data_IF_449121569952
#
_entry.id   IF_449121569952
#
_cell.length_a   1.000
_cell.length_b   1.000
_cell.length_c   1.000
_cell.angle_alpha   90.00
_cell.angle_beta   90.00
_cell.angle_gamma   90.00
#
_symmetry.space_group_name_H-M   'P 1'
#
loop_
_entity.id
_entity.type
_entity.pdbx_description
1 polymer ?
#
# COMPACT_ATOMS: atom_id res chain seq x y z
N UNK A 1 -5.87 -12.24 15.59
CA UNK A 1 -7.13 -10.37 16.35
C UNK A 1 -6.25 -10.93 17.87
N UNK A 2 -5.55 -9.26 17.90
CA UNK A 2 -4.90 -9.77 19.83
C UNK A 2 -6.01 -8.28 20.60
N UNK A 3 -5.90 -9.04 22.09
CA UNK A 3 -6.96 -8.20 22.37
C UNK A 3 -6.35 -8.22 24.26
N UNK A 4 -5.79 -6.78 24.61
CA UNK A 4 -5.55 -6.86 25.75
C UNK A 4 -6.17 -5.80 26.74
N UNK A 5 -6.58 -6.64 27.79
CA UNK A 5 -7.25 -6.01 29.11
C UNK A 5 -6.19 -5.17 30.05
N UNK A 6 -5.88 -3.97 30.29
CA UNK A 6 -5.35 -3.11 31.08
C UNK A 6 -6.03 -3.03 32.56
N UNK A 7 -5.73 -2.57 33.47
CA UNK A 7 -6.40 -1.94 34.78
C UNK A 7 -6.11 -0.39 34.48
N UNK A 8 -7.20 0.22 34.69
CA UNK A 8 -7.52 1.65 34.56
C UNK A 8 -7.77 1.97 35.69
N UNK A 9 -7.61 3.62 35.81
CA UNK A 9 -8.35 4.41 37.07
C UNK A 9 -10.13 4.17 37.24
N UNK A 10 -10.93 3.95 38.01
CA UNK A 10 -11.92 4.06 38.23
C UNK A 10 -13.21 5.30 36.62
N UNK A 11 -12.79 6.38 36.93
CA UNK A 11 -12.67 7.73 36.31
C UNK A 11 -11.77 7.66 34.74
N UNK A 12 -11.20 6.48 34.35
CA UNK A 12 -10.91 6.47 32.80
C UNK A 12 -11.09 5.37 32.45
N UNK A 13 -10.45 4.87 31.08
CA UNK A 13 -11.34 3.81 30.24
C UNK A 13 -10.33 4.17 28.79
N UNK A 14 -8.98 4.19 28.58
CA UNK A 14 -8.39 4.51 27.50
C UNK A 14 -8.83 3.39 26.68
N UNK A 15 -9.06 3.41 25.27
CA UNK A 15 -9.45 2.38 24.31
C UNK A 15 -8.54 2.55 23.07
N UNK A 16 -7.76 1.73 22.65
CA UNK A 16 -6.48 1.48 21.13
C UNK A 16 -6.86 0.92 20.70
N UNK A 17 -6.90 1.29 19.31
CA UNK A 17 -6.64 0.27 17.90
C UNK A 17 -5.50 0.51 17.07
N UNK A 18 -4.58 -0.27 17.43
CA UNK A 18 -3.26 -0.69 16.53
C UNK A 18 -3.43 -2.17 15.58
N UNK A 19 -2.32 -1.68 14.27
CA UNK A 19 -2.54 -2.87 13.33
C UNK A 19 -1.10 -2.88 12.71
N UNK A 20 -0.39 -4.61 12.24
CA UNK A 20 0.67 -4.28 11.91
C UNK A 20 -0.17 -4.81 10.47
N UNK A 21 0.46 -3.97 9.51
CA UNK A 21 0.42 -4.22 8.16
C UNK A 21 0.94 -5.31 7.48
N UNK A 22 0.71 -5.50 6.31
CA UNK A 22 1.21 -6.29 5.23
C UNK A 22 3.13 -6.36 5.28
N UNK A 23 3.57 -5.33 5.63
CA UNK A 23 4.94 -5.05 6.08
C UNK A 23 5.22 -5.74 7.72
N UNK A 24 4.82 -6.59 8.43
CA UNK A 24 5.09 -7.11 9.35
C UNK A 24 6.56 -7.24 10.03
N UNK A 25 7.16 -6.42 10.55
CA UNK A 25 8.79 -6.29 10.76
C UNK A 25 9.09 -6.01 11.92
N UNK A 26 8.80 -6.74 12.93
CA UNK A 26 9.33 -6.82 14.31
C UNK A 26 10.32 -7.85 14.35
N UNK A 27 11.63 -7.95 15.19
CA UNK A 27 12.15 -8.94 15.72
C UNK A 27 12.64 -8.95 17.16
N UNK A 28 13.01 -9.40 17.86
CA UNK A 28 13.04 -9.91 19.31
C UNK A 28 14.97 -10.01 19.19
N UNK A 29 15.38 -9.71 20.00
CA UNK A 29 16.91 -9.88 20.79
C UNK A 29 17.09 -9.95 22.11
N UNK A 30 18.13 -11.44 22.52
CA UNK A 30 18.68 -10.90 23.54
C UNK A 30 20.00 -11.09 24.00
N UNK A 31 20.73 -10.72 24.88
CA UNK A 31 21.82 -10.76 25.48
C UNK A 31 22.26 -11.49 26.47
N UNK A 32 22.63 -12.43 26.78
CA UNK A 32 23.44 -13.52 27.91
C UNK A 32 25.10 -13.52 28.14
N UNK A 33 25.44 -14.16 29.03
CA UNK A 33 26.63 -13.73 29.51
C UNK A 33 27.49 -15.15 28.23
N UNK A 34 26.03 -16.16 27.51
CA UNK A 34 27.01 -16.94 26.54
C UNK A 34 26.70 -16.09 25.27
N UNK A 35 26.17 -14.38 24.76
CA UNK A 35 26.59 -14.52 23.84
C UNK A 35 25.23 -13.46 23.90
N UNK A 36 24.93 -13.06 22.23
CA UNK A 36 24.01 -12.23 21.15
C UNK A 36 23.00 -13.23 21.11
N UNK A 37 21.64 -13.22 21.09
CA UNK A 37 20.56 -13.93 20.12
C UNK A 37 20.06 -13.01 19.49
N UNK A 38 19.39 -13.33 18.02
CA UNK A 38 18.31 -12.75 17.69
C UNK A 38 17.01 -13.57 17.16
N UNK A 39 15.76 -13.08 17.36
CA UNK A 39 14.89 -13.96 16.56
C UNK A 39 15.21 -14.32 15.47
N UNK A 40 15.07 -15.83 15.11
CA UNK A 40 14.93 -16.52 13.89
C UNK A 40 13.94 -16.10 12.76
N UNK A 41 14.60 -15.35 11.76
CA UNK A 41 12.87 -15.24 11.29
C UNK A 41 13.06 -16.06 9.69
N UNK A 42 11.88 -16.63 9.39
CA UNK A 42 11.85 -17.42 8.05
C UNK A 42 12.17 -16.93 7.39
N UNK A 43 13.74 -17.89 6.20
CA UNK A 43 14.40 -17.89 5.25
C UNK A 43 14.34 -18.30 3.95
N UNK A 44 13.44 -19.00 4.44
CA UNK A 44 12.87 -19.79 3.00
C UNK A 44 11.34 -19.42 2.90
N UNK A 45 10.97 -18.21 2.19
CA UNK A 45 9.50 -17.81 2.40
C UNK A 45 8.62 -18.68 1.24
N UNK A 46 9.34 -18.73 0.06
CA UNK A 46 8.87 -19.73 -1.25
C UNK A 46 7.61 -20.80 -1.22
N UNK A 47 8.05 -21.25 0.37
CA UNK A 47 7.51 -22.68 0.97
C UNK A 47 6.14 -22.39 1.15
N UNK A 48 5.65 -20.95 1.32
CA UNK A 48 4.32 -20.44 1.30
C UNK A 48 3.92 -20.27 0.16
N UNK A 49 3.98 -20.63 -1.11
CA UNK A 49 3.56 -20.11 -2.32
C UNK A 49 2.91 -21.34 -2.56
N UNK A 50 2.07 -20.96 -3.43
CA UNK A 50 0.50 -22.49 -3.39
C UNK A 50 0.98 -22.55 -4.50
N UNK A 51 0.84 -24.01 -5.09
CA UNK A 51 1.28 -24.77 -6.25
C UNK A 51 -0.01 -23.92 -7.25
N UNK A 52 -0.10 -23.03 -7.61
CA UNK A 52 -0.52 -22.29 -8.47
C UNK A 52 -0.17 -21.65 -9.96
N UNK A 53 -1.03 -21.94 -11.07
CA UNK A 53 -1.02 -21.52 -12.06
C UNK A 53 -1.35 -20.14 -13.02
N UNK A 54 -0.86 -19.96 -13.20
CA UNK A 54 -0.77 -18.55 -14.12
C UNK A 54 -2.44 -18.43 -14.75
N UNK A 55 -3.19 -19.54 -15.43
CA UNK A 55 -4.76 -19.25 -15.43
C UNK A 55 -5.53 -19.09 -14.76
N UNK A 56 -5.06 -19.54 -12.99
CA UNK A 56 -5.82 -19.72 -11.91
C UNK A 56 -6.47 -18.27 -12.04
N UNK A 57 -5.06 -17.48 -11.65
CA UNK A 57 -4.50 -16.24 -11.74
C UNK A 57 -5.31 -14.96 -12.58
N UNK A 58 -5.59 -15.09 -13.75
CA UNK A 58 -6.41 -14.98 -15.23
C UNK A 58 -7.57 -15.31 -14.96
N UNK A 59 -8.01 -16.77 -14.21
CA UNK A 59 -9.74 -16.79 -14.39
C UNK A 59 -10.78 -16.09 -13.36
N UNK A 60 -9.97 -15.22 -12.70
CA UNK A 60 -10.31 -14.86 -11.45
C UNK A 60 -10.69 -13.43 -11.77
N UNK A 61 -11.01 -12.62 -12.87
CA UNK A 61 -11.60 -11.40 -13.12
C UNK A 61 -10.52 -10.57 -14.69
N UNK A 62 -11.73 -10.33 -15.63
CA UNK A 62 -11.37 -9.82 -16.95
C UNK A 62 -10.69 -8.08 -16.60
N UNK A 63 -9.23 -8.44 -16.59
CA UNK A 63 -8.93 -7.42 -16.26
C UNK A 63 -8.40 -6.28 -17.87
N UNK A 64 -8.98 -5.29 -17.23
CA UNK A 64 -8.62 -4.25 -18.38
C UNK A 64 -6.96 -3.53 -18.64
N UNK A 65 -6.90 -4.30 -20.10
CA UNK A 65 -5.75 -3.41 -20.19
C UNK A 65 -5.63 -1.74 -20.84
N UNK A 66 -5.23 -0.66 -20.21
CA UNK A 66 -5.33 0.75 -20.16
C UNK A 66 -3.71 1.42 -20.50
N UNK A 67 -3.36 1.54 -21.58
CA UNK A 67 -2.44 2.41 -22.29
C UNK A 67 -2.33 3.68 -21.83
N UNK A 68 -1.48 4.44 -21.14
CA UNK A 68 -1.08 5.89 -20.65
C UNK A 68 -0.53 6.41 -21.83
N UNK A 69 0.14 6.00 -22.87
CA UNK A 69 0.89 6.90 -24.05
C UNK A 69 -0.32 7.37 -24.60
N UNK A 70 -1.94 8.00 -24.38
CA UNK A 70 -2.39 8.53 -25.05
C UNK A 70 -2.87 9.80 -24.48
N UNK A 71 -3.25 10.61 -24.94
CA UNK A 71 -4.07 12.11 -24.60
C UNK A 71 -4.76 11.92 -23.59
N UNK A 72 -4.99 13.05 -22.09
CA UNK A 72 -5.67 12.89 -21.26
C UNK A 72 -7.20 12.18 -21.67
N UNK A 73 -7.33 13.32 -22.39
CA UNK A 73 -9.14 13.18 -22.92
C UNK A 73 -9.80 11.66 -23.16
N UNK A 74 -8.95 11.04 -23.98
CA UNK A 74 -8.53 9.77 -24.53
C UNK A 74 -8.34 8.71 -23.57
N UNK A 75 -7.67 8.60 -22.44
CA UNK A 75 -7.77 8.00 -21.30
C UNK A 75 -9.15 7.76 -20.10
N UNK A 76 -9.29 9.18 -20.16
CA UNK A 76 -10.64 9.56 -19.05
C UNK A 76 -12.02 8.71 -20.10
N UNK A 77 -12.19 9.05 -21.11
CA UNK A 77 -13.36 8.76 -22.17
C UNK A 77 -13.25 7.11 -22.08
N UNK A 78 -12.12 6.67 -22.46
CA UNK A 78 -12.01 5.03 -21.56
C UNK A 78 -12.02 4.43 -20.16
N UNK A 79 -11.62 5.16 -19.24
CA UNK A 79 -11.89 4.85 -18.03
C UNK A 79 -13.46 4.83 -17.81
N UNK A 80 -14.08 5.43 -18.16
CA UNK A 80 -15.51 6.14 -17.99
C UNK A 80 -16.41 5.16 -17.85
N UNK A 81 -15.84 3.96 -18.76
CA UNK A 81 -16.64 2.67 -19.08
C UNK A 81 -17.24 2.05 -18.13
N UNK A 82 -15.91 2.05 -17.20
CA UNK A 82 -16.26 0.76 -16.81
C UNK A 82 -16.68 1.65 -15.07
N UNK A 83 -17.37 0.39 -14.23
CA UNK A 83 -17.91 1.02 -12.65
C UNK A 83 -16.63 0.64 -11.75
N UNK A 84 -16.48 1.31 -10.65
CA UNK A 84 -15.68 0.80 -9.31
C UNK A 84 -15.45 -0.26 -9.33
N UNK A 85 -14.40 -1.00 -8.63
CA UNK A 85 -13.76 -2.12 -8.40
C UNK A 85 -13.37 -3.03 -9.79
N UNK A 86 -13.52 -2.94 -10.94
CA UNK A 86 -12.64 -3.03 -12.06
C UNK A 86 -11.28 -3.29 -11.66
N UNK A 87 -10.90 -4.62 -12.07
CA UNK A 87 -9.18 -4.16 -12.00
C UNK A 87 -8.86 -3.79 -13.91
N UNK A 88 -7.82 -3.16 -13.46
CA UNK A 88 -6.92 -2.58 -14.52
C UNK A 88 -5.41 -2.84 -14.40
N UNK A 89 -5.27 -3.08 -15.76
CA UNK A 89 -3.19 -3.18 -15.89
C UNK A 89 -3.10 -1.96 -16.88
N UNK A 90 -2.40 -0.89 -16.09
CA UNK A 90 -2.18 0.27 -16.66
C UNK A 90 -0.69 0.11 -17.15
N UNK A 91 -0.29 0.30 -18.79
CA UNK A 91 1.32 0.20 -19.17
C UNK A 91 1.56 1.92 -19.56
N UNK A 92 2.68 2.24 -19.47
CA UNK A 92 3.14 3.46 -20.00
C UNK A 92 3.18 4.98 -18.73
N UNK A 93 3.33 5.84 -19.05
CA UNK A 93 4.41 6.85 -18.47
C UNK A 93 3.19 7.46 -16.90
N UNK A 94 4.05 7.64 -15.64
CA UNK A 94 3.37 7.72 -14.48
C UNK A 94 3.81 8.98 -13.61
N UNK A 95 3.22 9.76 -13.43
CA UNK A 95 4.10 11.22 -12.65
C UNK A 95 3.72 10.85 -10.97
N UNK A 96 4.76 10.58 -10.16
CA UNK A 96 5.07 10.21 -8.80
C UNK A 96 4.95 11.44 -8.07
N UNK A 97 4.02 11.54 -6.99
CA UNK A 97 3.99 12.64 -6.41
C UNK A 97 3.37 12.39 -4.93
N UNK A 98 3.93 12.94 -3.59
CA UNK A 98 3.04 12.62 -2.30
C UNK A 98 2.68 14.04 -1.48
N UNK A 99 3.06 13.21 -0.49
CA UNK A 99 2.36 14.71 0.92
C UNK A 99 3.27 16.04 0.15
N UNK A 100 4.79 16.08 0.38
CA UNK A 100 5.63 17.64 0.02
C UNK A 100 4.96 18.09 -1.10
N UNK A 101 4.91 17.12 -1.98
CA UNK A 101 4.79 17.71 -3.82
C UNK A 101 3.88 18.13 -3.70
N UNK A 102 2.65 17.46 -3.25
CA UNK A 102 1.08 17.91 -3.27
C UNK A 102 1.20 19.23 -2.54
N UNK A 103 1.47 19.24 -1.14
CA UNK A 103 2.13 20.60 -0.58
C UNK A 103 2.09 21.57 -1.19
N UNK A 104 3.65 22.12 -1.44
CA UNK A 104 4.28 22.59 -2.39
C UNK A 104 3.50 23.50 -3.48
N UNK A 105 2.91 22.09 -4.52
CA UNK A 105 1.75 22.76 -5.77
C UNK A 105 0.98 23.48 -5.26
N UNK A 106 0.14 23.12 -3.95
CA UNK A 106 -0.73 24.02 -3.50
C UNK A 106 -0.46 25.67 -2.79
N UNK A 107 0.93 25.48 -2.56
CA UNK A 107 1.77 26.87 -1.98
C UNK A 107 1.76 27.92 -3.13
N UNK A 108 2.06 27.60 -4.21
CA UNK A 108 1.97 27.81 -5.58
C UNK A 108 0.98 28.02 -5.83
N UNK A 109 -0.54 27.73 -6.14
CA UNK A 109 -1.48 27.78 -6.38
C UNK A 109 -2.05 28.62 -5.51
N UNK A 110 -2.04 28.52 -4.18
CA UNK A 110 -2.48 29.89 -3.61
C UNK A 110 -1.86 31.12 -3.33
N UNK A 111 -0.43 31.41 -3.78
CA UNK A 111 0.42 32.23 -4.71
C UNK A 111 0.04 32.87 -5.77
N UNK A 112 -1.03 32.36 -6.65
CA UNK A 112 -1.33 32.61 -7.76
C UNK A 112 -0.66 32.10 -8.92
N UNK A 113 -0.02 31.02 -8.23
CA UNK A 113 1.39 30.68 -9.68
C UNK A 113 0.37 29.43 -10.37
N UNK A 114 0.74 29.03 -11.98
CA UNK A 114 0.17 27.74 -12.02
C UNK A 114 0.65 26.49 -11.87
N UNK A 115 -0.19 25.92 -11.82
CA UNK A 115 -0.15 24.43 -11.87
C UNK A 115 0.78 23.90 -12.89
N UNK A 116 2.13 23.80 -12.76
CA UNK A 116 2.93 23.70 -14.05
C UNK A 116 2.73 22.03 -14.58
N UNK A 117 2.30 22.28 -15.51
CA UNK A 117 2.21 21.01 -16.81
C UNK A 117 3.65 20.20 -17.08
N UNK A 118 4.14 19.18 -16.56
CA UNK A 118 5.30 18.15 -17.16
C UNK A 118 4.97 18.08 -18.90
#
# INVERSE_FOLDING_TARGET
>A
MRVVRLPRHGASCPVAIAVSCSADRQAVAKITAEGVFLEQLETDPARFLPETTDEQLESDGNVVRIDLNQPMDSILAELTKYPVKTRLSLSGPLVVARDIAHAKIKERLDAGSPCRST
#
